data_IF_872537926612
#
_entry.id   IF_872537926612
#
_cell.length_a   1.000
_cell.length_b   1.000
_cell.length_c   1.000
_cell.angle_alpha   90.00
_cell.angle_beta   90.00
_cell.angle_gamma   90.00
#
_symmetry.space_group_name_H-M   'P 1'
#
loop_
_entity.id
_entity.type
_entity.pdbx_description
1 polymer ?
#
# COMPACT_ATOMS: atom_id res chain seq x y z
N UNK A 1 1.46 -28.66 3.76
CA UNK A 1 1.85 -29.20 2.75
C UNK A 1 2.76 -30.11 2.80
N UNK A 2 2.73 -30.86 1.38
CA UNK A 2 3.37 -32.30 1.38
C UNK A 2 4.76 -31.41 1.14
N UNK A 3 6.01 -32.15 1.32
CA UNK A 3 6.97 -31.81 0.80
C UNK A 3 7.51 -32.39 -0.71
N UNK A 4 6.67 -33.01 -1.48
CA UNK A 4 7.13 -33.25 -2.53
C UNK A 4 6.20 -32.00 -3.89
N UNK A 5 5.62 -31.64 -2.99
CA UNK A 5 4.66 -30.02 -3.68
C UNK A 5 5.91 -29.27 -3.58
N UNK A 6 7.22 -28.90 -2.97
CA UNK A 6 7.39 -27.72 -2.21
C UNK A 6 8.99 -27.29 -3.48
N UNK A 7 8.86 -26.57 -4.17
CA UNK A 7 9.34 -26.38 -5.60
C UNK A 7 10.99 -25.73 -4.77
N UNK A 8 11.66 -24.32 -5.47
CA UNK A 8 12.93 -24.16 -4.98
C UNK A 8 12.56 -22.91 -3.91
N UNK A 9 13.38 -22.44 -3.65
CA UNK A 9 13.61 -21.21 -2.78
C UNK A 9 13.87 -19.90 -3.18
N UNK A 10 12.57 -19.09 -3.18
CA UNK A 10 12.94 -18.00 -4.21
C UNK A 10 12.78 -16.26 -3.21
N UNK A 11 12.89 -16.56 -1.81
CA UNK A 11 13.41 -15.79 -1.09
C UNK A 11 12.94 -16.02 0.80
N UNK A 12 13.03 -14.55 1.56
CA UNK A 12 12.75 -14.86 2.78
C UNK A 12 12.01 -14.00 3.12
N UNK A 13 11.91 -13.46 4.31
CA UNK A 13 11.28 -12.00 4.82
C UNK A 13 12.23 -11.46 5.16
N UNK A 14 12.66 -10.18 4.76
CA UNK A 14 13.82 -9.10 4.84
C UNK A 14 13.58 -8.28 6.20
N UNK A 15 12.55 -8.29 6.64
CA UNK A 15 11.64 -6.97 7.53
C UNK A 15 10.92 -7.84 8.71
N UNK A 16 10.67 -7.65 9.87
CA UNK A 16 9.13 -8.02 10.36
C UNK A 16 9.03 -6.34 10.97
N UNK A 17 7.48 -5.87 10.65
CA UNK A 17 6.98 -4.73 11.06
C UNK A 17 5.68 -4.72 11.09
N UNK A 18 5.07 -4.06 11.98
CA UNK A 18 3.46 -4.31 11.98
C UNK A 18 3.09 -2.77 12.54
N UNK A 19 3.77 -1.46 12.46
CA UNK A 19 3.32 -0.35 12.24
C UNK A 19 2.84 -0.03 10.91
N UNK A 20 2.13 0.78 10.07
CA UNK A 20 2.06 1.65 8.61
C UNK A 20 2.57 2.19 8.74
N UNK A 21 3.46 2.12 6.91
CA UNK A 21 3.88 3.03 6.09
C UNK A 21 5.47 2.99 5.88
N UNK A 22 5.82 2.34 6.23
CA UNK A 22 7.15 2.51 6.51
C UNK A 22 7.94 1.23 6.14
N UNK A 23 7.90 0.20 4.96
CA UNK A 23 8.57 -1.17 5.12
C UNK A 23 8.76 -1.13 3.23
N UNK A 24 10.09 -1.64 3.27
CA UNK A 24 10.60 -1.57 1.40
C UNK A 24 11.20 -3.39 1.51
N UNK A 25 10.54 -3.60 0.32
CA UNK A 25 11.64 -5.63 0.20
C UNK A 25 9.92 -6.31 0.70
N UNK A 26 10.52 -7.31 1.29
CA UNK A 26 9.76 -8.43 1.57
C UNK A 26 9.54 -8.24 2.94
N UNK A 27 8.32 -7.68 3.19
CA UNK A 27 8.74 -7.54 4.74
C UNK A 27 7.07 -8.66 5.08
N UNK A 28 7.35 -8.63 6.53
CA UNK A 28 6.00 -9.65 6.98
C UNK A 28 5.15 -8.60 8.71
N UNK A 29 4.01 -8.55 8.67
CA UNK A 29 3.28 -8.54 10.27
C UNK A 29 3.48 -9.63 10.98
N UNK A 30 3.89 -10.67 10.16
CA UNK A 30 3.06 -12.10 10.86
C UNK A 30 4.27 -13.04 11.13
N UNK A 31 5.23 -13.30 10.05
CA UNK A 31 6.65 -13.74 9.69
C UNK A 31 8.24 -13.51 10.64
N UNK A 32 8.80 -13.80 11.08
CA UNK A 32 9.83 -13.04 11.78
C UNK A 32 11.24 -12.69 10.29
N UNK A 33 11.98 -11.99 10.77
CA UNK A 33 13.05 -11.76 9.66
C UNK A 33 14.14 -13.39 9.13
N UNK A 34 13.88 -13.42 8.10
CA UNK A 34 14.81 -14.83 8.03
C UNK A 34 13.64 -15.83 7.57
N UNK A 35 12.49 -15.73 7.46
CA UNK A 35 11.36 -16.84 7.65
C UNK A 35 11.38 -16.76 5.64
N UNK A 36 11.71 -18.25 5.41
CA UNK A 36 11.89 -18.75 4.37
C UNK A 36 10.53 -19.21 3.19
N UNK A 37 10.78 -18.92 1.81
CA UNK A 37 10.15 -18.66 1.02
C UNK A 37 10.33 -19.90 0.04
N UNK A 38 9.32 -20.59 -0.47
CA UNK A 38 9.55 -21.90 -1.70
C UNK A 38 8.35 -21.38 -2.72
N UNK A 39 8.66 -21.43 -4.19
CA UNK A 39 7.67 -22.08 -4.87
C UNK A 39 6.86 -23.39 -4.77
N UNK A 40 5.50 -23.10 -5.32
CA UNK A 40 4.64 -24.42 -5.04
C UNK A 40 4.79 -24.60 -6.60
N UNK A 41 4.89 -26.69 -6.74
CA UNK A 41 5.07 -27.34 -8.12
C UNK A 41 3.93 -26.45 -9.26
N UNK A 42 3.88 -26.13 -10.34
CA UNK A 42 2.75 -26.25 -11.01
C UNK A 42 1.58 -25.02 -10.15
N UNK A 43 2.30 -23.89 -9.37
CA UNK A 43 1.65 -22.87 -9.18
C UNK A 43 2.14 -21.74 -9.39
N UNK A 44 2.20 -20.68 -9.97
CA UNK A 44 2.79 -19.31 -10.06
C UNK A 44 3.11 -18.85 -8.61
N UNK A 45 3.82 -18.40 -9.10
CA UNK A 45 4.71 -17.43 -7.38
C UNK A 45 3.43 -16.27 -7.31
N UNK A 46 3.00 -15.70 -8.21
CA UNK A 46 2.34 -14.82 -8.18
C UNK A 46 0.33 -14.93 -7.76
N UNK A 47 0.13 -16.16 -7.64
CA UNK A 47 -1.03 -16.88 -7.10
C UNK A 47 -0.79 -17.79 -5.83
N UNK A 48 0.12 -18.04 -5.39
CA UNK A 48 0.70 -18.67 -4.22
C UNK A 48 2.12 -19.39 -4.22
N UNK A 49 2.57 -18.91 -3.00
CA UNK A 49 3.90 -19.11 -2.47
C UNK A 49 3.92 -20.30 -0.88
N UNK A 50 4.79 -21.31 -0.62
CA UNK A 50 4.65 -21.80 0.28
C UNK A 50 5.52 -21.31 1.83
N UNK A 51 5.66 -21.34 3.14
CA UNK A 51 6.03 -20.38 3.93
C UNK A 51 6.74 -21.43 5.03
N UNK A 52 8.07 -21.68 4.84
CA UNK A 52 8.38 -22.81 5.67
C UNK A 52 8.08 -22.20 7.61
N UNK A 53 7.38 -22.93 8.25
CA UNK A 53 7.65 -23.07 9.61
C UNK A 53 8.96 -22.96 10.53
N UNK A 54 8.95 -22.79 11.89
CA UNK A 54 10.24 -23.11 12.33
C UNK A 54 10.08 -24.80 12.99
N UNK A 55 9.24 -25.39 12.68
CA UNK A 55 8.93 -26.98 12.66
C UNK A 55 9.59 -27.91 11.71
N UNK A 56 9.86 -26.98 10.71
CA UNK A 56 10.06 -27.06 9.60
C UNK A 56 8.84 -27.73 8.35
N UNK A 57 7.68 -27.53 8.53
CA UNK A 57 6.41 -27.60 7.93
C UNK A 57 6.28 -26.60 7.10
N UNK A 58 5.20 -26.31 6.28
CA UNK A 58 5.21 -25.89 4.92
C UNK A 58 3.60 -25.16 5.35
N UNK A 59 3.34 -23.61 4.85
CA UNK A 59 2.29 -23.41 5.14
C UNK A 59 1.60 -22.67 3.46
N UNK A 60 0.72 -22.80 3.04
CA UNK A 60 0.52 -22.35 1.36
C UNK A 60 -0.37 -20.72 1.95
N UNK A 61 0.71 -19.49 1.16
CA UNK A 61 -0.13 -18.42 1.69
C UNK A 61 -0.50 -17.85 0.04
N UNK A 62 -1.50 -18.09 0.13
CA UNK A 62 -2.12 -17.39 -1.30
C UNK A 62 -2.41 -15.93 -1.66
N UNK A 63 -2.14 -15.46 -2.88
CA UNK A 63 -2.39 -13.76 -3.05
C UNK A 63 -4.25 -13.47 -2.87
N UNK A 64 -4.18 -12.50 -1.94
CA UNK A 64 -5.61 -12.24 -1.84
C UNK A 64 -6.11 -11.14 -2.67
N UNK A 65 -5.45 -10.07 -2.83
CA UNK A 65 -5.79 -8.80 -3.61
C UNK A 65 -4.59 -8.08 -4.02
N UNK A 66 -4.43 -7.18 -4.59
CA UNK A 66 -3.70 -6.22 -4.80
C UNK A 66 -3.99 -4.55 -3.77
N UNK A 67 -3.44 -4.07 -2.50
CA UNK A 67 -4.00 -3.28 -1.82
C UNK A 67 -4.37 -1.97 -2.62
N UNK A 68 -6.00 -1.97 -3.18
CA UNK A 68 -6.23 -0.94 -3.55
C UNK A 68 -6.07 0.60 -2.43
N UNK A 69 -4.51 0.99 -2.20
CA UNK A 69 -4.10 2.13 -1.80
C UNK A 69 -5.32 3.61 -1.98
N UNK A 70 -5.58 4.09 -0.90
CA UNK A 70 -6.29 4.93 -1.67
C UNK A 70 -5.96 6.11 -2.76
N UNK A 71 -6.94 6.05 -3.72
CA UNK A 71 -6.63 6.41 -4.79
C UNK A 71 -6.75 8.00 -4.60
N UNK A 72 -6.29 9.10 -4.83
CA UNK A 72 -6.30 10.58 -4.25
C UNK A 72 -7.64 10.76 -5.63
N UNK A 73 -8.71 11.07 -5.77
CA UNK A 73 -9.63 11.83 -6.06
C UNK A 73 -9.67 13.47 -6.46
N UNK A 74 -8.72 13.47 -7.60
CA UNK A 74 -8.37 14.02 -8.17
C UNK A 74 -9.64 15.05 -9.09
N UNK A 75 -10.42 14.79 -8.72
CA UNK A 75 -11.68 15.75 -9.79
C UNK A 75 -12.03 16.39 -8.52
N UNK A 76 -11.91 15.80 -7.20
CA UNK A 76 -12.56 16.37 -5.66
C UNK A 76 -11.33 17.20 -5.30
N UNK A 77 -10.48 17.07 -5.49
CA UNK A 77 -8.88 18.22 -5.39
C UNK A 77 -9.17 19.25 -5.90
N UNK A 78 -9.19 19.07 -6.82
CA UNK A 78 -10.09 20.46 -8.14
C UNK A 78 -10.87 21.41 -7.96
N UNK A 79 -11.93 20.76 -7.27
CA UNK A 79 -13.38 21.30 -6.86
C UNK A 79 -12.79 22.22 -5.80
N UNK A 80 -12.32 21.58 -4.56
CA UNK A 80 -11.65 21.89 -4.11
C UNK A 80 -10.88 23.39 -4.00
N UNK A 81 -9.75 23.05 -4.95
CA UNK A 81 -9.12 24.46 -5.07
C UNK A 81 -9.85 25.53 -5.61
N UNK A 82 -10.48 25.25 -7.09
CA UNK A 82 -11.64 26.12 -7.67
C UNK A 82 -12.24 27.07 -7.03
N UNK A 83 -13.21 25.92 -5.79
CA UNK A 83 -13.76 27.03 -4.44
C UNK A 83 -12.58 27.98 -3.93
N UNK A 84 -11.51 27.43 -3.12
CA UNK A 84 -11.05 28.62 -2.78
C UNK A 84 -10.43 29.85 -3.05
N UNK A 85 -10.05 29.39 -4.71
CA UNK A 85 -10.06 30.74 -5.95
C UNK A 85 -11.07 31.48 -5.82
N UNK A 86 -12.30 30.98 -6.05
CA UNK A 86 -13.33 31.97 -6.54
C UNK A 86 -13.38 32.47 -4.51
N UNK A 87 -13.65 31.98 -3.21
CA UNK A 87 -13.40 32.64 -2.53
C UNK A 87 -12.39 33.97 -2.12
N UNK A 88 -11.61 33.93 -2.68
CA UNK A 88 -10.07 34.64 -2.57
C UNK A 88 -10.54 36.14 -4.08
N UNK A 89 -11.02 35.77 -5.26
CA UNK A 89 -11.63 36.66 -6.02
C UNK A 89 -12.86 37.26 -5.05
N UNK A 90 -13.82 36.62 -4.78
CA UNK A 90 -14.76 37.74 -4.16
C UNK A 90 -13.96 38.30 -2.84
N UNK A 91 -13.37 38.00 -1.84
CA UNK A 91 -12.75 39.03 -1.02
C UNK A 91 -12.32 40.08 -1.77
N UNK A 92 -11.19 39.66 -2.66
CA UNK A 92 -10.71 40.82 -3.16
C UNK A 92 -11.96 41.99 -3.99
N UNK A 93 -12.27 41.62 -4.40
CA UNK A 93 -13.70 42.53 -5.07
C UNK A 93 -14.22 42.85 -4.23
N UNK A 94 -14.73 42.45 -3.11
CA UNK A 94 -15.57 43.19 -1.96
C UNK A 94 -14.14 44.48 -1.30
N UNK A 95 -13.11 44.03 -0.88
CA UNK A 95 -12.03 44.59 -0.55
C UNK A 95 -12.16 46.02 -1.72
N UNK A 96 -11.66 45.77 -2.57
CA UNK A 96 -11.77 46.97 -3.63
C UNK A 96 -12.77 47.89 -3.28
N UNK A 97 -14.10 47.38 -3.22
CA UNK A 97 -15.63 47.62 -3.65
C UNK A 97 -15.27 48.75 -2.38
N UNK A 98 -14.96 48.90 -1.18
CA UNK A 98 -14.59 49.02 0.00
C UNK A 98 -13.70 50.25 0.43
N UNK A 99 -12.47 50.02 -0.43
CA UNK A 99 -11.88 51.14 -0.52
C UNK A 99 -12.22 52.35 -1.58
N UNK A 100 -12.86 51.83 -2.77
CA UNK A 100 -13.78 52.85 -2.97
C UNK A 100 -14.56 53.77 -3.11
N UNK A 101 -15.55 53.22 -1.95
CA UNK A 101 -16.46 54.09 -1.58
C UNK A 101 -16.10 55.04 0.10
N UNK A 102 -14.54 54.76 0.72
CA UNK A 102 -14.08 55.31 1.27
C UNK A 102 -12.82 56.74 1.01
N UNK A 103 -12.64 56.89 -0.44
CA UNK A 103 -11.98 57.69 -0.66
C UNK A 103 -12.64 58.14 -1.80
#
# INVERSE_FOLDING_TARGET
MESTQIGAKIGKVTSYSDEEGTYSGNFSNVYPKGTEYYAIKEISINEAIAIKQDDGSFIKAAYGSEYEGKAINLKTVLFYIGGLFLLIIVFMLVKNNWKRKRG
#
